data_IF_499203213002
#
_entry.id   IF_499203213002
#
_cell.length_a   1.000
_cell.length_b   1.000
_cell.length_c   1.000
_cell.angle_alpha   90.00
_cell.angle_beta   90.00
_cell.angle_gamma   90.00
#
_symmetry.space_group_name_H-M   'P 1'
#
loop_
_entity.id
_entity.type
_entity.pdbx_description
1 polymer ?
#
# COMPACT_ATOMS: atom_id res chain seq x y z
N UNK A 1 3.25 25.41 -26.73
CA UNK A 1 2.89 26.48 -26.58
C UNK A 1 3.69 27.46 -25.48
N UNK A 2 3.42 26.96 -23.99
CA UNK A 2 3.82 27.78 -22.80
C UNK A 2 5.01 27.59 -23.28
N UNK A 3 6.25 26.37 -23.34
CA UNK A 3 7.28 26.03 -23.33
C UNK A 3 8.37 27.26 -23.92
N UNK A 4 7.73 27.89 -25.24
CA UNK A 4 8.23 28.96 -25.99
C UNK A 4 8.05 30.34 -25.20
N UNK A 5 7.18 30.13 -23.99
CA UNK A 5 7.02 31.61 -23.56
C UNK A 5 8.01 31.95 -21.78
N UNK A 6 8.00 30.69 -21.65
CA UNK A 6 9.34 30.75 -20.68
C UNK A 6 10.82 31.36 -20.69
N UNK A 7 10.94 32.22 -20.12
CA UNK A 7 12.69 32.64 -20.42
C UNK A 7 13.28 31.93 -19.51
N UNK A 8 14.32 30.86 -20.13
CA UNK A 8 14.87 29.81 -19.79
C UNK A 8 16.22 30.21 -20.01
N UNK A 9 17.04 30.19 -19.19
CA UNK A 9 18.55 30.36 -19.06
C UNK A 9 19.36 29.68 -20.54
N UNK A 10 20.61 30.11 -21.16
CA UNK A 10 21.00 29.44 -21.76
C UNK A 10 21.86 28.28 -21.53
N UNK A 11 21.75 27.32 -21.40
CA UNK A 11 22.27 25.76 -21.19
C UNK A 11 21.50 25.18 -20.25
N UNK A 12 20.44 25.70 -19.37
CA UNK A 12 19.73 25.08 -18.92
C UNK A 12 18.11 23.79 -19.69
N UNK A 13 17.85 22.96 -19.66
CA UNK A 13 16.70 22.29 -20.13
C UNK A 13 15.91 21.88 -18.99
N UNK A 14 15.01 22.02 -19.19
CA UNK A 14 13.35 22.10 -18.24
C UNK A 14 12.26 21.47 -18.94
N UNK A 15 11.78 20.22 -18.04
CA UNK A 15 10.72 19.48 -18.62
C UNK A 15 8.89 19.55 -17.95
N UNK A 16 8.57 19.39 -18.41
CA UNK A 16 7.07 20.18 -17.98
C UNK A 16 6.47 18.94 -17.90
N UNK A 17 6.11 18.40 -16.37
CA UNK A 17 5.51 17.59 -15.80
C UNK A 17 4.03 17.15 -16.29
N UNK A 18 3.48 15.99 -16.23
CA UNK A 18 1.81 16.03 -16.48
C UNK A 18 0.84 16.70 -15.20
N UNK A 19 1.89 16.72 -13.61
CA UNK A 19 0.63 17.96 -13.30
C UNK A 19 0.85 19.14 -13.51
N UNK A 20 1.76 19.24 -14.63
CA UNK A 20 1.30 20.50 -14.92
C UNK A 20 0.22 20.97 -15.89
N UNK A 21 -0.28 19.45 -16.76
CA UNK A 21 -2.14 19.51 -17.53
C UNK A 21 -2.53 20.40 -16.93
N UNK A 22 -3.36 21.75 -18.13
CA UNK A 22 -4.43 22.09 -17.12
C UNK A 22 -3.78 23.61 -16.67
N UNK A 23 -2.78 23.79 -16.19
CA UNK A 23 -2.69 25.13 -15.76
C UNK A 23 -1.94 26.06 -16.65
N UNK A 24 -2.04 27.19 -16.06
CA UNK A 24 -2.06 28.46 -16.80
C UNK A 24 -0.62 28.89 -16.86
N UNK A 25 0.39 29.42 -18.01
CA UNK A 25 1.47 30.02 -18.51
C UNK A 25 2.22 30.83 -17.35
N UNK A 26 1.30 31.69 -16.66
CA UNK A 26 1.87 32.13 -15.16
C UNK A 26 2.38 31.05 -13.94
N UNK A 27 1.67 30.17 -14.06
CA UNK A 27 2.01 29.15 -13.24
C UNK A 27 3.62 28.78 -12.91
N UNK A 28 3.85 28.56 -14.74
CA UNK A 28 5.29 27.67 -14.98
C UNK A 28 6.06 28.73 -14.94
N UNK A 29 5.77 30.10 -15.12
CA UNK A 29 6.70 31.09 -15.03
C UNK A 29 7.44 31.34 -13.48
N UNK A 30 6.31 31.04 -12.21
CA UNK A 30 6.84 31.29 -10.69
C UNK A 30 7.46 29.82 -10.78
N UNK A 31 7.06 28.72 -10.82
CA UNK A 31 7.75 27.45 -11.16
C UNK A 31 9.20 27.98 -11.53
N UNK A 32 9.55 27.84 -12.96
CA UNK A 32 10.83 28.29 -13.34
C UNK A 32 11.45 29.14 -12.01
N UNK A 33 11.13 29.82 -12.41
CA UNK A 33 11.42 31.42 -11.39
C UNK A 33 12.39 30.41 -10.06
N UNK A 34 11.48 29.84 -8.90
CA UNK A 34 11.77 29.36 -8.08
C UNK A 34 12.91 28.11 -8.01
N UNK A 35 12.65 27.20 -9.41
CA UNK A 35 13.94 26.39 -9.52
C UNK A 35 15.23 26.91 -9.99
N UNK A 36 15.39 28.00 -10.39
CA UNK A 36 16.43 28.89 -10.91
C UNK A 36 16.88 29.67 -9.51
N UNK A 37 16.32 30.33 -8.70
CA UNK A 37 16.47 30.67 -7.70
C UNK A 37 17.36 30.16 -6.35
N UNK A 38 15.94 28.47 -6.59
CA UNK A 38 17.22 27.47 -6.15
C UNK A 38 18.76 26.49 -6.25
N UNK A 39 18.43 26.48 -7.65
CA UNK A 39 19.79 26.64 -8.13
C UNK A 39 20.99 27.12 -7.91
N UNK A 40 20.60 28.74 -8.34
CA UNK A 40 21.52 29.87 -8.44
C UNK A 40 22.09 29.45 -6.48
N UNK A 41 21.55 29.44 -5.85
CA UNK A 41 21.96 29.00 -4.47
C UNK A 41 22.80 27.56 -3.60
N UNK A 42 22.10 26.74 -4.54
CA UNK A 42 23.21 25.22 -4.95
C UNK A 42 24.75 25.95 -5.53
N UNK A 43 24.99 26.67 -6.58
CA UNK A 43 25.77 27.27 -7.36
C UNK A 43 26.36 27.93 -6.36
N UNK A 44 25.56 29.04 -5.59
CA UNK A 44 26.66 29.95 -4.51
C UNK A 44 27.13 28.80 -3.21
N UNK A 45 26.66 27.90 -3.21
CA UNK A 45 27.18 26.96 -1.72
C UNK A 45 28.32 26.18 -2.57
N UNK A 46 28.42 25.50 -3.96
CA UNK A 46 29.69 24.73 -4.12
C UNK A 46 30.77 25.92 -4.45
N UNK A 47 30.58 27.12 -4.33
CA UNK A 47 31.64 27.81 -4.75
C UNK A 47 32.20 28.27 -3.18
N UNK A 48 31.50 28.63 -2.27
CA UNK A 48 31.63 29.37 -0.97
C UNK A 48 32.29 28.68 -0.10
N UNK A 49 31.73 27.20 -0.06
CA UNK A 49 31.79 26.45 1.08
C UNK A 49 33.11 24.92 0.61
N UNK A 50 34.01 24.40 1.56
CA UNK A 50 34.67 23.50 1.44
C UNK A 50 33.67 21.93 1.33
N UNK A 51 34.35 21.09 0.67
CA UNK A 51 34.02 20.24 0.87
C UNK A 51 34.49 19.07 1.75
N UNK A 52 33.69 18.34 2.28
CA UNK A 52 32.34 18.01 2.15
C UNK A 52 31.46 19.09 2.51
N UNK A 53 30.44 19.60 1.87
CA UNK A 53 29.14 19.69 2.61
C UNK A 53 27.89 19.81 1.92
N UNK A 54 26.28 19.74 2.49
CA UNK A 54 25.49 20.02 2.18
C UNK A 54 24.89 20.77 1.56
N UNK A 55 25.29 20.83 0.27
CA UNK A 55 24.51 22.14 -0.86
C UNK A 55 22.95 22.01 -1.01
N UNK A 56 22.40 20.57 -1.25
CA UNK A 56 21.26 21.09 -1.55
C UNK A 56 20.44 19.52 -0.37
N UNK A 57 19.25 19.67 -0.16
CA UNK A 57 18.55 18.68 0.56
C UNK A 57 17.39 18.62 0.02
N UNK A 58 16.74 17.37 0.13
CA UNK A 58 15.45 17.15 -0.79
C UNK A 58 14.13 17.26 0.08
N UNK A 59 13.16 17.81 -0.37
CA UNK A 59 11.73 18.53 0.29
C UNK A 59 11.28 17.68 1.36
N UNK A 60 11.10 17.95 2.98
CA UNK A 60 10.89 16.88 3.84
C UNK A 60 9.55 16.73 3.46
N UNK A 61 8.84 16.43 4.13
CA UNK A 61 6.88 16.10 4.28
C UNK A 61 6.43 17.23 4.65
N UNK A 62 7.09 18.56 4.60
CA UNK A 62 6.47 20.02 5.17
C UNK A 62 6.42 20.37 3.85
N UNK A 63 7.52 20.26 3.37
CA UNK A 63 8.01 21.51 1.97
C UNK A 63 6.86 20.58 0.54
N UNK A 64 7.05 19.37 0.68
CA UNK A 64 6.29 18.77 -0.40
C UNK A 64 5.02 18.94 -0.08
N UNK A 65 4.24 18.69 1.29
CA UNK A 65 2.87 19.34 1.30
C UNK A 65 2.63 20.84 0.88
N UNK A 66 3.40 21.32 1.26
CA UNK A 66 3.44 23.02 1.27
C UNK A 66 3.37 23.18 -0.47
N UNK A 67 4.57 22.38 -1.31
CA UNK A 67 3.96 22.36 -2.67
C UNK A 67 3.28 21.37 -3.50
N UNK A 68 2.24 20.65 -2.63
CA UNK A 68 1.70 19.68 -3.54
C UNK A 68 0.21 20.42 -3.59
N UNK A 69 -0.11 20.95 -2.40
CA UNK A 69 -1.20 21.04 -1.62
C UNK A 69 -1.41 22.39 -1.52
N UNK A 70 -1.06 23.20 -2.08
CA UNK A 70 -1.12 24.76 -1.96
C UNK A 70 -2.46 25.16 -3.25
N UNK A 71 -3.30 24.27 -4.00
CA UNK A 71 -3.92 24.40 -4.67
C UNK A 71 -5.21 25.42 -5.13
N UNK A 72 -5.61 25.59 -5.96
CA UNK A 72 -6.76 26.54 -5.62
C UNK A 72 -7.88 25.98 -5.35
N UNK A 73 -7.64 24.52 -5.54
CA UNK A 73 -8.98 23.83 -4.63
C UNK A 73 -8.91 23.22 -3.34
N UNK A 74 -7.75 23.28 -2.79
CA UNK A 74 -7.71 23.44 -1.05
C UNK A 74 -7.95 24.34 -0.45
N UNK A 75 -9.34 24.36 0.29
CA UNK A 75 -9.79 25.44 1.32
C UNK A 75 -9.09 25.80 2.80
N UNK A 76 -8.08 24.69 2.77
CA UNK A 76 -7.58 24.32 4.58
C UNK A 76 -6.39 23.59 4.69
N UNK A 77 -5.33 23.99 5.11
CA UNK A 77 -4.22 23.05 5.26
C UNK A 77 -4.35 22.82 6.80
N UNK A 78 -4.70 22.12 7.80
CA UNK A 78 -4.38 21.99 9.26
C UNK A 78 -3.50 20.97 9.93
N UNK A 79 -2.19 21.05 10.93
CA UNK A 79 -1.51 21.44 11.33
C UNK A 79 -1.54 20.96 12.58
N UNK A 80 -1.47 20.37 13.44
CA UNK A 80 -1.27 19.96 15.14
C UNK A 80 0.41 20.07 15.49
N UNK A 81 1.41 20.37 14.45
CA UNK A 81 2.43 20.69 15.20
C UNK A 81 2.61 22.21 14.90
N UNK A 82 2.91 22.98 15.58
CA UNK A 82 3.30 24.55 15.86
C UNK A 82 4.68 24.74 15.28
N UNK A 83 5.44 23.63 15.31
CA UNK A 83 7.07 23.83 14.44
C UNK A 83 6.71 24.26 12.75
N UNK A 84 6.17 22.77 12.68
CA UNK A 84 5.87 22.42 11.22
C UNK A 84 4.68 24.13 10.52
N UNK A 85 3.99 23.79 11.32
CA UNK A 85 3.10 25.68 10.88
C UNK A 85 4.06 26.64 10.81
N UNK A 86 5.13 26.94 11.63
CA UNK A 86 5.91 28.16 11.47
C UNK A 86 6.81 27.79 10.24
N UNK A 87 7.62 26.40 10.12
CA UNK A 87 8.27 26.05 8.63
C UNK A 87 7.47 26.33 7.67
N UNK A 88 6.01 26.01 8.04
CA UNK A 88 5.17 26.39 6.36
C UNK A 88 5.01 27.62 6.02
N UNK A 89 4.70 28.83 7.33
CA UNK A 89 4.38 29.65 6.68
C UNK A 89 5.53 30.21 6.13
N UNK A 90 6.81 30.16 6.32
CA UNK A 90 8.04 30.90 5.91
C UNK A 90 8.08 30.60 4.55
N UNK A 91 7.55 28.91 4.18
CA UNK A 91 7.82 28.25 2.79
C UNK A 91 6.57 29.47 1.93
N UNK A 92 5.41 29.47 2.58
CA UNK A 92 4.23 29.68 1.56
C UNK A 92 4.60 31.58 1.54
N UNK A 93 4.97 32.19 2.88
CA UNK A 93 5.34 33.58 2.09
C UNK A 93 6.03 33.63 0.91
N UNK A 94 7.37 32.86 0.60
CA UNK A 94 8.27 33.14 -0.40
C UNK A 94 7.36 32.61 -2.48
N UNK A 95 5.94 32.19 -1.94
CA UNK A 95 5.29 31.33 -3.30
C UNK A 95 4.21 32.08 -3.56
N UNK A 96 3.17 32.65 -1.97
CA UNK A 96 1.88 33.52 -2.16
C UNK A 96 1.33 33.34 -1.16
N UNK A 97 1.39 35.16 -0.68
CA UNK A 97 1.02 35.66 0.78
C UNK A 97 -0.48 35.13 0.60
N UNK A 98 -1.15 35.22 -0.07
CA UNK A 98 -2.61 34.51 -0.28
C UNK A 98 -2.80 32.69 0.01
N UNK A 99 -2.00 32.17 0.12
CA UNK A 99 -2.24 30.51 0.51
C UNK A 99 -1.73 30.73 1.63
N UNK A 100 -0.95 31.20 2.88
CA UNK A 100 -0.91 31.83 4.30
C UNK A 100 -1.76 31.84 5.00
N UNK A 101 -3.08 32.42 4.48
CA UNK A 101 -4.60 32.00 5.24
C UNK A 101 -5.38 30.91 5.34
N UNK A 102 -4.78 30.02 4.62
CA UNK A 102 -5.50 28.61 4.51
C UNK A 102 -4.41 27.94 5.15
N UNK A 103 -3.06 27.60 5.47
CA UNK A 103 -2.34 27.28 6.68
C UNK A 103 -2.97 27.55 8.49
N UNK A 104 -3.44 26.28 8.46
CA UNK A 104 -4.23 26.78 10.43
C UNK A 104 -3.39 25.96 10.94
N UNK A 105 -3.50 26.42 12.44
CA UNK A 105 -2.63 25.45 13.15
C UNK A 105 -3.92 25.00 14.50
N UNK A 106 -4.08 23.86 14.56
CA UNK A 106 -5.26 22.84 15.33
C UNK A 106 -4.37 22.79 16.56
N UNK A 107 -5.60 23.45 17.33
CA UNK A 107 -4.97 23.52 18.68
C UNK A 107 -5.86 22.57 19.83
N UNK A 108 -6.81 21.52 19.57
CA UNK A 108 -7.25 21.16 19.87
C UNK A 108 -7.26 20.09 20.62
N UNK A 109 -8.14 19.26 22.16
CA UNK A 109 -7.12 18.52 23.01
C UNK A 109 -7.33 16.70 22.07
N UNK A 110 -8.36 16.33 21.23
CA UNK A 110 -8.38 15.70 20.49
C UNK A 110 -7.63 15.26 19.56
N UNK A 111 -7.04 14.13 18.81
CA UNK A 111 -6.13 14.38 17.90
C UNK A 111 -6.98 14.62 16.68
N UNK A 112 -5.89 15.40 16.05
CA UNK A 112 -6.26 16.03 14.55
C UNK A 112 -7.55 14.79 13.58
N UNK A 113 -7.18 13.86 12.96
CA UNK A 113 -7.66 12.88 12.79
C UNK A 113 -8.99 11.97 13.49
N UNK A 114 -8.82 12.04 14.83
CA UNK A 114 -9.62 11.40 15.53
C UNK A 114 -10.85 12.61 15.40
N UNK A 115 -10.26 14.21 15.47
CA UNK A 115 -11.33 15.15 15.86
C UNK A 115 -12.19 15.62 14.40
N UNK A 116 -11.63 15.00 12.97
CA UNK A 116 -11.99 14.95 11.70
C UNK A 116 -12.82 13.61 11.08
N UNK A 117 -12.92 12.31 12.18
CA UNK A 117 -13.01 10.87 11.42
C UNK A 117 -12.69 10.38 10.24
N UNK A 118 -11.20 11.01 10.30
CA UNK A 118 -10.50 10.89 9.45
C UNK A 118 -9.60 9.29 9.85
N UNK A 119 -9.38 9.18 11.25
CA UNK A 119 -8.11 7.89 12.15
C UNK A 119 -9.04 6.33 11.94
N UNK A 120 -10.65 6.54 11.52
CA UNK A 120 -10.72 4.86 11.35
C UNK A 120 -11.17 4.81 10.36
N UNK A 121 -10.88 5.52 8.91
CA UNK A 121 -10.34 5.28 7.67
C UNK A 121 -8.69 5.11 7.36
N UNK A 122 -8.05 5.54 8.33
CA UNK A 122 -6.59 5.23 8.17
C UNK A 122 -6.21 3.59 8.57
N UNK A 123 -6.99 3.44 9.78
CA UNK A 123 -6.80 2.39 10.31
C UNK A 123 -7.63 1.20 9.30
N UNK A 124 -8.81 1.34 8.73
CA UNK A 124 -9.85 0.82 7.35
C UNK A 124 -8.33 0.27 6.11
N UNK A 125 -7.67 1.45 5.88
CA UNK A 125 -7.28 1.48 4.96
C UNK A 125 -5.79 -0.01 4.57
N UNK A 126 -5.45 -0.42 6.09
CA UNK A 126 -4.41 -1.68 6.02
C UNK A 126 -5.19 -2.30 5.98
N UNK A 127 -6.20 -2.69 6.34
CA UNK A 127 -6.93 -4.24 6.17
C UNK A 127 -6.89 -4.89 5.22
N UNK A 128 -6.75 -6.34 5.20
CA UNK A 128 -6.87 -7.20 3.95
C UNK A 128 -8.24 -6.98 3.12
N UNK A 129 -9.83 -6.75 4.27
CA UNK A 129 -10.81 -6.84 3.59
C UNK A 129 -11.19 -5.23 3.82
N UNK A 130 -11.98 -4.69 3.24
CA UNK A 130 -12.57 -3.09 3.02
C UNK A 130 -13.96 -3.42 2.42
N UNK A 131 -14.74 -2.93 3.63
CA UNK A 131 -15.99 -2.75 3.49
C UNK A 131 -16.71 -1.71 3.19
N UNK A 132 -17.68 -2.16 1.73
CA UNK A 132 -18.39 -1.05 0.51
C UNK A 132 -19.66 -0.46 1.63
N UNK A 133 -20.10 0.57 1.40
CA UNK A 133 -21.46 0.96 1.67
C UNK A 133 -22.45 0.50 1.72
N UNK A 134 -22.69 -0.20 0.36
CA UNK A 134 -23.75 -1.20 0.14
C UNK A 134 -23.78 -2.42 0.49
N UNK A 135 -22.47 -2.95 1.42
CA UNK A 135 -22.88 -3.51 2.03
C UNK A 135 -21.82 -5.15 1.42
N UNK A 136 -21.31 -4.99 0.31
CA UNK A 136 -19.84 -5.79 -0.13
C UNK A 136 -18.71 -5.88 0.87
N UNK A 137 -18.06 -6.15 -0.28
CA UNK A 137 -16.33 -5.50 0.14
C UNK A 137 -15.47 -6.01 -0.69
N UNK A 138 -14.29 -5.43 -0.60
CA UNK A 138 -13.31 -5.54 -1.29
C UNK A 138 -12.10 -6.87 -0.60
N UNK A 139 -11.63 -7.80 -1.30
CA UNK A 139 -9.99 -8.34 -0.90
C UNK A 139 -9.05 -8.04 -2.02
N UNK A 140 -7.66 -7.31 -0.61
CA UNK A 140 -6.67 -6.77 -1.42
C UNK A 140 -5.81 -8.04 -0.90
N UNK A 141 -4.95 -8.61 -1.79
CA UNK A 141 -3.79 -9.49 -1.67
C UNK A 141 -2.53 -9.09 -2.94
N UNK A 142 -1.32 -8.56 -1.41
CA UNK A 142 -0.53 -8.08 -2.48
C UNK A 142 0.26 -9.25 -2.22
N UNK A 143 0.73 -9.90 -3.72
CA UNK A 143 1.99 -10.69 -3.91
C UNK A 143 3.30 -10.30 -4.31
N UNK A 144 3.96 -11.80 -4.80
CA UNK A 144 5.17 -11.19 -5.22
C UNK A 144 5.60 -9.99 -6.47
N UNK A 145 4.49 -10.78 -7.49
CA UNK A 145 4.66 -10.55 -8.69
C UNK A 145 3.32 -9.49 -8.99
N UNK A 146 2.31 -9.49 -8.30
CA UNK A 146 1.02 -8.23 -8.98
C UNK A 146 0.05 -8.67 -7.51
N UNK A 147 -0.78 -7.52 -8.01
CA UNK A 147 -1.66 -7.36 -6.61
C UNK A 147 -3.00 -7.64 -6.83
N UNK A 148 -3.67 -8.52 -6.76
CA UNK A 148 -5.02 -9.22 -7.08
C UNK A 148 -5.91 -8.35 -5.90
N UNK A 149 -7.01 -7.99 -6.91
CA UNK A 149 -8.60 -7.36 -5.74
C UNK A 149 -9.45 -8.14 -6.09
N UNK A 150 -10.42 -9.12 -5.15
CA UNK A 150 -11.38 -10.14 -5.12
C UNK A 150 -12.67 -9.15 -4.63
N UNK A 151 -13.48 -8.88 -5.29
CA UNK A 151 -14.93 -8.27 -5.16
C UNK A 151 -15.76 -9.44 -4.57
N UNK A 152 -16.65 -8.56 -3.86
CA UNK A 152 -17.57 -9.83 -2.48
C UNK A 152 -18.95 -8.65 -2.86
N UNK A 153 -19.93 -9.39 -2.80
CA UNK A 153 -21.43 -8.81 -2.69
C UNK A 153 -21.46 -8.89 -0.75
N UNK A 154 -21.05 -9.69 -0.49
CA UNK A 154 -21.51 -9.68 1.34
C UNK A 154 -22.49 -10.04 1.92
N UNK A 155 -23.22 -8.78 2.31
CA UNK A 155 -24.47 -8.98 2.92
C UNK A 155 -25.42 -7.91 1.93
N UNK A 156 -24.34 -7.73 0.48
CA UNK A 156 -25.51 -7.07 -0.39
C UNK A 156 -26.23 -8.07 -0.91
N UNK A 157 -27.53 -8.86 -0.58
CA UNK A 157 -27.78 -10.46 -1.24
C UNK A 157 -28.51 -10.10 -2.62
N UNK A 158 -28.87 -8.60 -2.66
CA UNK A 158 -29.95 -8.27 -3.81
C UNK A 158 -31.66 -8.33 -3.07
N UNK A 159 -32.20 -7.48 -3.44
CA UNK A 159 -33.86 -8.33 -3.41
C UNK A 159 -34.35 -8.67 -4.86
N UNK A 160 -34.85 -7.89 -5.41
CA UNK A 160 -35.98 -8.58 -6.82
C UNK A 160 -35.26 -8.19 -7.73
N UNK A 161 -33.74 -7.58 -8.03
CA UNK A 161 -33.22 -7.09 -9.08
C UNK A 161 -31.36 -7.75 -9.06
N UNK A 162 -30.98 -8.39 -8.48
CA UNK A 162 -29.86 -9.19 -8.62
C UNK A 162 -28.72 -8.54 -9.60
N UNK A 163 -29.00 -8.28 -10.49
CA UNK A 163 -27.83 -7.62 -11.54
C UNK A 163 -27.68 -6.02 -11.70
N UNK A 164 -28.81 -5.27 -11.07
CA UNK A 164 -28.67 -3.78 -10.98
C UNK A 164 -27.55 -4.00 -9.49
N UNK A 165 -27.69 -5.02 -8.49
CA UNK A 165 -26.87 -4.86 -7.20
C UNK A 165 -25.66 -5.56 -7.56
N UNK A 166 -25.04 -6.13 -8.31
CA UNK A 166 -24.12 -6.64 -8.86
C UNK A 166 -23.41 -5.36 -9.44
N UNK A 167 -23.91 -4.69 -10.35
CA UNK A 167 -23.44 -3.34 -11.29
C UNK A 167 -23.45 -2.38 -9.69
N UNK A 168 -24.71 -2.29 -8.93
CA UNK A 168 -23.69 -1.21 -7.90
C UNK A 168 -22.51 -1.24 -7.27
N UNK A 169 -22.59 -2.79 -6.73
CA UNK A 169 -21.47 -3.63 -5.97
C UNK A 169 -19.85 -3.43 -6.89
N UNK A 170 -20.29 -3.23 -8.21
CA UNK A 170 -18.77 -3.38 -8.64
C UNK A 170 -18.26 -1.75 -8.88
N UNK A 171 -19.37 -0.92 -9.20
CA UNK A 171 -19.48 0.64 -9.04
C UNK A 171 -18.48 1.35 -7.47
N UNK A 172 -19.08 0.82 -6.83
CA UNK A 172 -18.45 1.42 -5.50
C UNK A 172 -17.06 0.47 -5.57
N UNK A 173 -16.82 -0.66 -5.87
CA UNK A 173 -15.92 -1.24 -5.66
C UNK A 173 -14.68 -0.89 -6.93
N UNK A 174 -14.88 -0.17 -8.00
CA UNK A 174 -13.74 0.31 -8.83
C UNK A 174 -13.61 1.89 -8.11
N UNK A 175 -14.57 2.50 -7.39
CA UNK A 175 -13.93 3.77 -6.71
C UNK A 175 -13.28 3.47 -4.95
N UNK A 176 -13.51 2.33 -4.62
CA UNK A 176 -13.19 1.91 -2.82
C UNK A 176 -11.61 1.29 -4.09
N UNK A 177 -11.38 1.00 -5.01
CA UNK A 177 -9.76 0.22 -5.48
C UNK A 177 -9.36 1.19 -6.18
N UNK A 178 -9.55 2.29 -6.08
CA UNK A 178 -8.97 3.22 -6.95
C UNK A 178 -8.38 4.75 -5.69
N UNK A 179 -9.45 4.64 -4.68
CA UNK A 179 -9.22 5.20 -3.39
C UNK A 179 -7.58 4.50 -2.29
N UNK A 180 -8.00 3.00 -2.64
CA UNK A 180 -7.42 1.83 -1.54
C UNK A 180 -5.58 1.96 -2.54
N UNK A 181 -5.35 1.85 -3.50
CA UNK A 181 -4.37 1.92 -4.59
C UNK A 181 -3.42 3.44 -4.21
N UNK A 182 -4.05 4.52 -4.01
CA UNK A 182 -3.69 5.40 -3.43
C UNK A 182 -3.28 5.66 -1.92
N UNK A 183 -4.09 5.31 -1.04
CA UNK A 183 -4.44 4.96 0.04
C UNK A 183 -2.94 3.90 1.04
N UNK A 184 -2.48 3.10 -0.27
CA UNK A 184 -1.47 2.01 0.60
C UNK A 184 0.00 2.46 -0.31
N UNK A 185 -0.28 3.01 -1.43
CA UNK A 185 0.50 3.30 -2.35
C UNK A 185 1.30 2.04 -3.07
N UNK A 186 -0.10 1.21 -3.68
CA UNK A 186 -0.10 0.35 -3.95
C UNK A 186 0.90 0.38 -5.69
N UNK A 187 1.57 -0.25 -6.06
CA UNK A 187 2.31 -0.03 -7.27
C UNK A 187 2.65 -1.53 -7.96
N UNK A 188 3.11 -1.36 -9.40
CA UNK A 188 3.03 -2.86 -10.10
C UNK A 188 1.82 -2.65 -10.90
N UNK A 189 1.63 -4.34 -11.17
CA UNK A 189 0.06 -5.29 -12.22
C UNK A 189 -0.65 -5.14 -11.29
N UNK A 190 -1.74 -4.51 -11.41
CA UNK A 190 -2.93 -4.89 -10.56
C UNK A 190 -4.05 -5.57 -11.31
N UNK A 191 -4.61 -6.93 -10.77
CA UNK A 191 -5.54 -7.25 -11.46
C UNK A 191 -6.69 -7.07 -10.27
N UNK A 192 -7.39 -6.99 -10.98
CA UNK A 192 -8.91 -6.09 -10.03
C UNK A 192 -10.41 -7.84 -10.67
N UNK A 193 -10.82 -8.35 -9.89
CA UNK A 193 -11.88 -9.82 -10.57
C UNK A 193 -13.17 -9.10 -9.70
N UNK A 194 -14.24 -8.72 -10.25
CA UNK A 194 -14.95 -8.13 -10.57
C UNK A 194 -16.49 -8.97 -10.26
N UNK A 195 -17.33 -8.92 -9.83
CA UNK A 195 -18.45 -9.58 -9.83
C UNK A 195 -19.05 -10.01 -11.57
N UNK A 196 -18.85 -11.02 -12.03
CA UNK A 196 -19.58 -11.36 -13.46
C UNK A 196 -20.81 -10.70 -13.76
N UNK A 197 -20.73 -9.38 -14.61
CA UNK A 197 -21.62 -8.52 -15.53
C UNK A 197 -22.56 -9.59 -16.13
N UNK A 198 -23.17 -9.73 -17.12
CA UNK A 198 -23.62 -9.92 -18.56
C UNK A 198 -23.89 -9.16 -19.20
N UNK A 199 -23.66 -7.82 -18.75
CA UNK A 199 -24.32 -6.77 -19.73
C UNK A 199 -22.44 -6.00 -20.47
N UNK A 200 -22.44 -5.76 -21.53
CA UNK A 200 -21.29 -5.29 -21.99
C UNK A 200 -21.39 -3.58 -21.22
N UNK A 201 -22.77 -3.05 -21.52
CA UNK A 201 -23.02 -1.69 -20.74
C UNK A 201 -22.55 -1.33 -19.65
N UNK A 202 -22.76 -2.50 -18.73
CA UNK A 202 -22.10 -2.55 -16.98
C UNK A 202 -20.60 -2.66 -17.28
N UNK A 203 -19.96 -3.38 -17.93
CA UNK A 203 -18.40 -3.84 -17.78
C UNK A 203 -17.77 -2.43 -18.39
N UNK A 204 -18.38 -1.74 -18.85
CA UNK A 204 -18.02 -0.51 -19.63
C UNK A 204 -17.97 0.67 -18.74
N UNK A 205 -19.47 0.36 -17.87
CA UNK A 205 -20.11 1.56 -17.12
C UNK A 205 -18.48 1.48 -15.74
N UNK A 206 -18.17 0.46 -15.24
CA UNK A 206 -17.11 -0.02 -14.24
C UNK A 206 -15.83 0.32 -14.51
N UNK A 207 -15.40 0.12 -15.82
CA UNK A 207 -14.35 0.32 -16.36
C UNK A 207 -14.48 1.79 -16.49
N UNK A 208 -14.78 2.18 -17.12
CA UNK A 208 -15.05 4.10 -16.86
C UNK A 208 -15.42 5.00 -15.98
N UNK A 209 -15.45 4.15 -15.02
CA UNK A 209 -15.79 4.97 -13.58
C UNK A 209 -14.27 4.66 -12.82
N UNK A 210 -13.20 3.15 -12.97
CA UNK A 210 -12.22 3.33 -12.48
C UNK A 210 -11.41 4.40 -13.26
N UNK A 211 -11.73 4.31 -14.55
CA UNK A 211 -10.69 5.54 -15.39
C UNK A 211 -11.02 6.71 -14.93
N UNK A 212 -12.04 7.20 -14.66
CA UNK A 212 -12.04 8.78 -14.14
C UNK A 212 -11.29 8.75 -12.58
N UNK A 213 -11.78 7.72 -12.00
CA UNK A 213 -11.03 7.72 -10.36
C UNK A 213 -9.77 7.84 -10.42
N UNK A 214 -9.09 7.25 -11.02
CA UNK A 214 -7.37 6.94 -11.48
C UNK A 214 -6.99 8.44 -11.77
N UNK A 215 -7.56 9.05 -13.04
CA UNK A 215 -7.37 10.45 -13.15
C UNK A 215 -7.12 11.49 -12.19
N UNK A 216 -6.84 11.21 -10.78
CA UNK A 216 -7.03 12.31 -9.66
C UNK A 216 -5.25 11.47 -9.23
N UNK A 217 -4.89 10.46 -9.50
CA UNK A 217 -3.84 9.56 -9.04
C UNK A 217 -2.80 10.66 -9.73
N UNK A 218 -1.49 10.80 -8.91
CA UNK A 218 -0.69 11.80 -9.15
C UNK A 218 0.25 10.22 -9.85
N UNK A 219 0.42 9.08 -9.55
CA UNK A 219 1.12 7.99 -10.10
C UNK A 219 0.79 7.82 -11.66
N UNK A 220 1.27 7.11 -12.62
CA UNK A 220 1.02 7.03 -13.99
C UNK A 220 0.28 5.57 -13.65
N UNK A 221 -0.85 5.68 -14.57
CA UNK A 221 -1.93 4.79 -14.99
C UNK A 221 -2.52 4.26 -15.78
N UNK A 222 -2.17 2.82 -16.08
CA UNK A 222 -2.79 2.09 -17.40
C UNK A 222 -3.83 1.25 -16.99
N UNK A 223 -4.90 1.61 -17.60
CA UNK A 223 -6.01 0.44 -16.98
C UNK A 223 -6.60 -0.34 -18.37
N UNK A 224 -7.25 -1.19 -18.56
CA UNK A 224 -7.11 -2.30 -19.59
C UNK A 224 -8.90 -2.49 -19.31
N UNK A 225 -9.59 -2.41 -19.89
CA UNK A 225 -11.25 -2.77 -20.66
C UNK A 225 -11.31 -4.09 -19.43
N UNK A 226 -12.28 -4.55 -19.17
CA UNK A 226 -12.32 -6.41 -18.12
C UNK A 226 -12.08 -6.99 -19.30
N UNK A 227 -11.53 -8.28 -19.22
CA UNK A 227 -10.85 -9.10 -20.16
C UNK A 227 -12.18 -10.15 -20.32
N UNK A 228 -11.99 -10.81 -21.29
CA UNK A 228 -12.86 -12.52 -21.62
C UNK A 228 -13.23 -13.04 -20.54
N UNK A 229 -12.18 -12.61 -19.55
CA UNK A 229 -12.10 -13.65 -18.11
C UNK A 229 -12.57 -13.34 -16.88
N UNK A 230 -13.17 -12.10 -17.67
CA UNK A 230 -13.85 -11.12 -15.88
C UNK A 230 -13.19 -10.40 -15.19
N UNK A 231 -11.67 -10.09 -15.96
CA UNK A 231 -10.93 -9.52 -14.86
C UNK A 231 -10.37 -8.17 -15.38
N UNK A 232 -10.22 -7.16 -14.54
CA UNK A 232 -9.82 -5.90 -15.23
C UNK A 232 -8.26 -5.82 -14.87
N UNK A 233 -7.21 -5.32 -15.55
CA UNK A 233 -6.19 -5.50 -15.33
C UNK A 233 -5.56 -3.90 -15.48
N UNK A 234 -4.56 -3.50 -14.70
CA UNK A 234 -4.30 -2.84 -14.77
C UNK A 234 -2.99 -2.28 -14.31
N UNK A 235 -2.04 -1.52 -14.96
CA UNK A 235 -0.40 -1.38 -13.71
C UNK A 235 -0.76 0.47 -13.45
N UNK A 236 -0.19 0.33 -11.84
CA UNK A 236 0.22 1.59 -11.31
C UNK A 236 1.86 2.04 -11.10
N UNK A 237 2.48 3.27 -11.42
CA UNK A 237 3.75 2.97 -11.45
C UNK A 237 4.38 3.50 -9.82
N UNK A 238 5.20 2.38 -9.60
CA UNK A 238 5.82 2.37 -8.26
C UNK A 238 6.44 3.71 -8.21
N UNK A 239 6.38 4.56 -7.10
CA UNK A 239 7.05 5.76 -6.57
C UNK A 239 7.76 5.25 -5.90
N UNK A 240 7.56 4.89 -4.87
CA UNK A 240 8.43 4.63 -3.46
C UNK A 240 7.61 3.13 -3.21
N UNK A 241 8.15 1.89 -1.99
CA UNK A 241 8.06 1.02 -1.34
C UNK A 241 6.19 1.19 -1.34
N UNK A 242 5.49 -0.18 -0.93
CA UNK A 242 4.17 -0.36 -0.64
C UNK A 242 4.02 0.23 1.01
N UNK A 243 2.87 0.77 0.97
CA UNK A 243 3.05 1.06 3.08
C UNK A 243 3.43 0.03 3.92
N UNK A 244 2.99 -0.98 3.21
CA UNK A 244 2.41 -2.83 3.57
C UNK A 244 4.21 -3.17 4.08
N UNK A 245 5.00 -3.01 3.39
CA UNK A 245 6.26 -3.34 3.46
C UNK A 245 6.81 -2.04 4.59
N UNK A 246 6.51 -0.96 4.50
CA UNK A 246 7.16 -0.49 5.68
C UNK A 246 6.88 -0.20 7.30
N UNK A 247 5.46 -0.25 7.01
CA UNK A 247 4.59 -0.73 8.74
C UNK A 247 4.24 -2.18 8.78
N UNK A 248 4.85 -3.41 8.08
CA UNK A 248 4.67 -4.84 8.54
C UNK A 248 6.20 -5.24 8.42
N UNK A 249 6.51 -6.60 9.05
CA UNK A 249 7.48 -7.38 8.79
C UNK A 249 6.71 -8.48 8.61
N UNK A 250 7.18 -9.23 7.70
CA UNK A 250 6.92 -10.92 7.46
C UNK A 250 7.14 -11.62 8.37
N UNK A 251 5.76 -12.40 9.09
CA UNK A 251 5.61 -13.65 9.48
C UNK A 251 6.81 -14.61 10.07
N UNK A 252 7.77 -14.49 11.07
CA UNK A 252 8.66 -15.34 11.16
C UNK A 252 8.85 -17.07 10.81
N UNK A 253 7.83 -17.12 11.05
CA UNK A 253 7.05 -18.70 11.25
C UNK A 253 6.34 -18.94 9.70
N UNK A 254 6.27 -18.57 9.37
CA UNK A 254 5.44 -18.74 7.74
C UNK A 254 6.08 -17.95 6.79
N UNK A 255 6.87 -17.43 6.60
CA UNK A 255 7.45 -16.35 5.85
C UNK A 255 6.52 -15.48 4.92
N UNK A 256 5.29 -14.48 5.15
CA UNK A 256 4.50 -13.85 4.87
C UNK A 256 3.74 -14.99 4.28
N UNK A 257 3.29 -16.71 4.39
CA UNK A 257 2.64 -17.01 3.75
C UNK A 257 1.20 -16.97 4.03
N UNK A 258 0.95 -16.73 6.09
CA UNK A 258 -0.67 -16.75 6.31
C UNK A 258 -0.77 -18.09 6.64
N UNK A 259 -0.18 -19.18 6.49
CA UNK A 259 -0.42 -20.34 7.04
C UNK A 259 0.39 -21.39 7.56
N UNK A 260 0.20 -22.20 8.39
CA UNK A 260 1.37 -23.20 8.67
C UNK A 260 0.58 -24.59 8.40
N UNK A 261 1.25 -25.55 8.95
CA UNK A 261 1.19 -26.70 8.77
C UNK A 261 0.27 -27.35 9.55
N UNK A 262 -0.54 -28.32 9.26
CA UNK A 262 -1.42 -29.01 10.01
C UNK A 262 -0.93 -29.79 11.45
N UNK A 263 -1.44 -30.10 12.27
CA UNK A 263 -0.50 -31.15 13.56
C UNK A 263 -0.55 -32.02 12.64
N UNK A 264 -1.40 -32.41 11.93
CA UNK A 264 -1.44 -33.75 11.23
C UNK A 264 -0.18 -34.16 10.29
N UNK A 265 -0.11 -33.10 9.67
CA UNK A 265 1.28 -32.76 8.66
C UNK A 265 2.36 -32.84 9.19
N UNK A 266 2.61 -32.57 10.30
CA UNK A 266 3.73 -32.10 11.13
C UNK A 266 3.89 -33.45 12.15
N UNK A 267 2.88 -33.33 12.41
CA UNK A 267 3.22 -35.31 13.25
C UNK A 267 3.51 -36.21 11.97
N UNK A 268 3.57 -36.55 11.04
CA UNK A 268 4.23 -37.18 9.80
C UNK A 268 5.30 -37.19 9.75
N UNK A 269 5.61 -35.75 9.56
CA UNK A 269 6.98 -35.29 9.12
C UNK A 269 7.74 -35.37 10.54
N UNK A 270 7.61 -35.10 11.76
CA UNK A 270 8.27 -35.47 13.27
C UNK A 270 8.62 -37.06 13.09
N UNK A 271 7.39 -37.81 12.73
CA UNK A 271 7.63 -39.38 12.76
C UNK A 271 8.70 -39.83 11.52
N UNK A 272 8.84 -39.16 10.70
CA UNK A 272 9.65 -39.75 9.72
C UNK A 272 11.20 -38.65 10.16
N UNK A 273 11.28 -37.75 10.61
CA UNK A 273 12.75 -37.49 10.83
C UNK A 273 13.02 -38.36 12.29
N UNK A 274 12.38 -38.41 13.17
CA UNK A 274 12.85 -39.84 14.33
C UNK A 274 13.47 -40.88 13.89
N UNK A 275 12.02 -41.33 12.98
CA UNK A 275 12.75 -42.63 12.59
C UNK A 275 14.37 -42.42 11.75
N UNK A 276 14.84 -41.35 11.05
CA UNK A 276 15.81 -41.15 10.46
C UNK A 276 16.92 -41.09 11.22
N UNK A 277 16.73 -39.85 12.14
CA UNK A 277 17.58 -39.62 13.21
C UNK A 277 17.90 -40.76 14.51
N UNK A 278 16.73 -41.67 14.76
CA UNK A 278 17.09 -42.78 15.44
C UNK A 278 17.74 -44.13 14.74
N UNK A 279 17.26 -43.75 13.24
CA UNK A 279 18.06 -45.28 12.52
C UNK A 279 19.57 -44.83 12.30
N UNK A 280 19.78 -43.29 12.53
CA UNK A 280 21.38 -42.86 12.22
C UNK A 280 22.25 -42.84 13.42
N UNK A 281 21.88 -42.77 14.84
CA UNK A 281 22.58 -43.03 15.65
C UNK A 281 22.10 -44.10 16.76
N UNK A 282 21.25 -45.06 15.97
CA UNK A 282 20.74 -45.80 16.86
C UNK A 282 21.95 -47.12 17.68
N UNK A 283 23.57 -46.92 17.07
CA UNK A 283 24.63 -47.48 17.90
C UNK A 283 25.48 -46.76 19.22
N UNK A 284 25.01 -45.73 19.32
CA UNK A 284 25.34 -44.24 19.76
C UNK A 284 24.44 -43.89 21.03
N UNK A 285 23.38 -43.47 20.62
CA UNK A 285 22.28 -42.35 21.18
C UNK A 285 21.05 -43.11 21.76
N UNK A 286 20.73 -43.23 23.02
CA UNK A 286 19.29 -44.25 23.43
C UNK A 286 18.27 -43.03 24.11
N UNK A 287 18.59 -41.60 24.10
CA UNK A 287 17.87 -40.85 24.69
C UNK A 287 17.61 -39.79 23.30
N UNK A 288 16.23 -38.93 23.31
CA UNK A 288 15.92 -38.53 22.24
C UNK A 288 14.78 -37.72 23.19
N UNK A 289 15.16 -36.54 22.83
CA UNK A 289 14.40 -35.47 23.18
C UNK A 289 13.40 -34.31 22.37
N UNK A 290 12.67 -34.32 22.06
CA UNK A 290 11.96 -33.61 21.23
C UNK A 290 11.24 -32.52 21.59
N UNK A 291 10.79 -31.36 21.39
CA UNK A 291 10.62 -30.53 21.39
C UNK A 291 9.64 -30.15 20.58
N UNK A 292 7.86 -29.50 20.95
CA UNK A 292 6.86 -29.22 19.70
C UNK A 292 5.63 -28.61 20.17
N UNK A 293 5.14 -27.97 19.92
CA UNK A 293 3.70 -27.01 19.98
C UNK A 293 3.07 -28.41 20.69
N UNK A 294 2.24 -27.56 21.94
CA UNK A 294 1.13 -28.48 22.57
C UNK A 294 0.12 -29.31 21.77
N UNK A 295 -0.52 -28.30 20.90
CA UNK A 295 -1.02 -29.28 19.79
C UNK A 295 -0.82 -30.63 18.53
N UNK A 296 0.59 -30.39 18.35
CA UNK A 296 1.01 -31.73 17.57
C UNK A 296 1.71 -32.42 18.83
N UNK A 297 1.85 -32.74 19.95
CA UNK A 297 1.62 -33.04 21.41
C UNK A 297 0.52 -34.08 21.95
N UNK A 298 -0.39 -33.40 21.33
CA UNK A 298 -1.85 -33.62 22.11
C UNK A 298 -2.49 -34.69 20.88
N UNK A 299 -1.49 -34.65 19.91
CA UNK A 299 -2.46 -35.58 18.29
C UNK A 299 -1.12 -37.06 18.63
N UNK A 300 -0.19 -36.06 18.56
CA UNK A 300 0.81 -37.86 18.86
C UNK A 300 0.59 -38.58 19.86
N UNK A 301 0.20 -37.94 21.16
CA UNK A 301 -0.62 -38.93 22.15
C UNK A 301 -2.04 -39.91 22.13
N UNK A 302 -3.16 -38.95 21.55
CA UNK A 302 -3.97 -39.28 20.88
C UNK A 302 -3.58 -40.22 20.22
N UNK A 303 -3.97 -40.12 18.85
CA UNK A 303 -3.75 -40.43 17.43
C UNK A 303 -2.64 -41.36 16.90
N UNK A 304 -1.39 -40.75 17.46
CA UNK A 304 -0.24 -41.74 16.95
C UNK A 304 0.84 -42.17 17.86
N UNK A 305 0.00 -42.78 19.16
CA UNK A 305 0.92 -42.88 19.91
C UNK A 305 1.19 -44.64 19.78
N UNK A 306 0.82 -45.64 18.98
CA UNK A 306 0.89 -46.75 19.00
C UNK A 306 2.58 -46.39 17.51
N UNK A 307 2.52 -45.99 17.11
CA UNK A 307 3.50 -45.36 15.98
C UNK A 307 4.39 -45.03 16.67
N UNK A 308 4.59 -44.09 17.91
CA UNK A 308 5.96 -43.99 18.42
C UNK A 308 6.31 -44.83 19.50
N UNK A 309 5.33 -45.77 20.04
CA UNK A 309 5.96 -46.82 20.74
C UNK A 309 6.18 -48.01 19.51
N UNK A 310 6.12 -48.21 18.46
CA UNK A 310 6.72 -48.65 17.85
C UNK A 310 8.39 -48.44 17.15
N UNK A 311 8.40 -47.27 16.83
CA UNK A 311 9.75 -46.31 16.59
C UNK A 311 10.74 -46.82 17.94
N UNK A 312 10.05 -47.06 19.47
CA UNK A 312 11.14 -46.42 20.13
C UNK A 312 11.15 -48.33 20.63
N UNK A 313 10.35 -49.19 20.25
CA UNK A 313 11.31 -50.47 20.59
C UNK A 313 11.95 -51.10 19.04
N UNK A 314 11.67 -50.70 18.03
CA UNK A 314 12.63 -50.63 16.73
C UNK A 314 13.86 -50.45 16.92
N UNK A 315 14.45 -48.99 17.66
CA UNK A 315 15.50 -48.57 17.73
C UNK A 315 16.20 -48.46 18.99
N UNK A 316 15.67 -49.27 19.81
CA UNK A 316 15.67 -49.50 21.54
C UNK A 316 15.93 -47.72 22.12
N UNK A 317 15.62 -46.72 21.60
CA UNK A 317 15.23 -45.67 22.00
C UNK A 317 14.61 -45.07 22.99
N UNK A 318 14.54 -44.23 23.29
CA UNK A 318 13.77 -43.64 24.74
C UNK A 318 12.71 -41.59 23.73
N UNK A 319 11.91 -41.74 23.44
CA UNK A 319 11.30 -40.51 23.21
C UNK A 319 11.15 -39.76 24.38
N UNK A 320 11.36 -38.36 24.72
CA UNK A 320 11.16 -37.23 25.78
C UNK A 320 10.35 -36.12 25.16
N UNK A 321 9.54 -36.18 25.50
CA UNK A 321 8.15 -34.93 24.74
C UNK A 321 8.49 -33.55 25.65
#
# INVERSE_FOLDING_TARGET
>A
KILRELDIPVGLGVIIRTVGEGERARYFVRDLRFLLDQWAEVERLIRDQPAPCRVFEEPDLVERTVRDFLTEEIDEVLCDDREAVERMNQLVEKISRRARNRLKFYDGATPIFEALGIQKQIDDAFHRQVWLRCGGYIVIDETEALVAVDVNTGRNKGGRDVEKTILQTNLEAADEIARQLRLRNIGGLIIADFIDMKGRKDQQAVFNLMKERLRRDKAKTHVLPISQLGLMEMTRQRAQESLSDTIYENCPYCGGRGVVKTSMTTSVELHRTLNTVMRKYQDNVHDFRVILNPDVLKRLKEEDEELLIELERRYAGRLMF
#
